data_IF_794658121801
#
_entry.id   IF_794658121801
#
_cell.length_a   1.000
_cell.length_b   1.000
_cell.length_c   1.000
_cell.angle_alpha   90.00
_cell.angle_beta   90.00
_cell.angle_gamma   90.00
#
_symmetry.space_group_name_H-M   'P 1'
#
loop_
_entity.id
_entity.type
_entity.pdbx_description
1 polymer ?
#
# COMPACT_ATOMS: atom_id res chain seq x y z
N UNK A 1 -0.53 0.61 -18.76
CA UNK A 1 -0.95 -0.40 -17.54
C UNK A 1 0.90 -0.92 -17.14
N UNK A 2 1.46 -1.22 -18.36
CA UNK A 2 2.91 -1.93 -17.90
C UNK A 2 3.74 -0.37 -17.14
N UNK A 3 3.71 0.41 -17.38
CA UNK A 3 4.61 2.20 -17.26
C UNK A 3 3.91 2.36 -15.91
N UNK A 4 2.91 1.76 -15.28
CA UNK A 4 2.49 1.81 -13.58
C UNK A 4 2.89 1.07 -12.97
N UNK A 5 4.32 -0.15 -13.26
CA UNK A 5 4.94 -0.85 -12.40
C UNK A 5 6.20 -0.30 -12.63
N UNK A 6 7.03 0.98 -13.49
CA UNK A 6 8.09 1.40 -13.07
C UNK A 6 7.89 2.97 -12.93
N UNK A 7 8.14 3.17 -11.25
CA UNK A 7 8.12 4.05 -10.60
C UNK A 7 8.87 5.37 -11.29
N UNK A 8 9.78 5.36 -11.61
CA UNK A 8 10.49 6.19 -12.56
C UNK A 8 10.12 6.97 -13.61
N UNK A 9 9.17 5.77 -14.42
CA UNK A 9 8.49 6.48 -15.26
C UNK A 9 6.90 7.16 -15.29
N UNK A 10 6.39 6.83 -13.68
CA UNK A 10 5.55 7.64 -12.89
C UNK A 10 5.62 8.61 -12.11
N UNK A 11 6.79 8.57 -12.27
CA UNK A 11 7.20 10.03 -11.26
C UNK A 11 7.24 11.27 -11.52
N UNK A 12 6.48 11.96 -12.11
CA UNK A 12 6.40 13.42 -12.55
C UNK A 12 5.77 14.64 -11.55
N UNK A 13 7.21 15.29 -10.66
CA UNK A 13 7.03 16.28 -9.93
C UNK A 13 6.65 17.64 -11.08
N UNK A 14 6.40 19.04 -10.55
CA UNK A 14 5.85 19.25 -11.23
C UNK A 14 4.95 20.76 -9.78
N UNK A 15 5.46 21.96 -9.95
CA UNK A 15 4.67 22.89 -8.66
C UNK A 15 3.17 22.92 -9.30
N UNK A 16 2.39 22.77 -8.25
CA UNK A 16 0.92 23.55 -8.69
C UNK A 16 0.84 24.67 -9.39
N UNK A 17 1.68 25.37 -9.22
CA UNK A 17 1.45 26.76 -10.31
C UNK A 17 1.63 25.80 -11.95
N UNK A 18 2.30 24.71 -12.20
CA UNK A 18 2.61 24.21 -13.38
C UNK A 18 1.86 23.74 -13.80
N UNK A 19 0.96 22.23 -12.60
CA UNK A 19 -0.35 21.88 -13.01
C UNK A 19 -1.40 22.63 -13.29
N UNK A 20 -1.54 24.02 -13.25
CA UNK A 20 -2.71 24.51 -13.23
C UNK A 20 -2.61 25.37 -14.69
N UNK A 21 -1.32 25.83 -14.66
CA UNK A 21 -1.29 26.48 -16.55
C UNK A 21 -1.33 25.31 -17.67
N UNK A 22 -1.27 24.13 -17.47
CA UNK A 22 -0.67 22.79 -18.09
C UNK A 22 -2.13 22.23 -18.30
N UNK A 23 -2.79 22.16 -17.46
CA UNK A 23 -4.85 21.71 -17.37
C UNK A 23 -5.26 22.93 -17.31
N UNK A 24 -5.25 23.74 -17.65
CA UNK A 24 -6.36 24.90 -17.54
C UNK A 24 -7.08 25.56 -18.32
N UNK A 25 -7.48 24.21 -19.27
CA UNK A 25 -8.67 24.04 -20.01
C UNK A 25 -9.56 23.27 -19.58
N UNK A 26 -9.12 22.55 -18.45
CA UNK A 26 -10.42 22.22 -16.95
C UNK A 26 -11.45 22.99 -16.89
N UNK A 27 -11.26 23.91 -16.90
CA UNK A 27 -11.63 25.24 -16.00
C UNK A 27 -11.71 25.06 -14.78
N UNK A 28 -11.09 24.54 -13.79
CA UNK A 28 -10.91 24.16 -12.17
C UNK A 28 -9.68 24.32 -11.98
N UNK A 29 -9.85 25.87 -10.89
CA UNK A 29 -9.26 26.08 -10.11
C UNK A 29 -8.54 24.76 -8.75
N UNK A 30 -7.52 24.01 -9.27
CA UNK A 30 -6.99 23.00 -8.43
C UNK A 30 -6.52 23.20 -7.44
N UNK A 31 -5.91 24.95 -7.38
CA UNK A 31 -5.22 25.24 -6.21
C UNK A 31 -6.61 25.72 -5.21
N UNK A 32 -7.54 25.97 -5.51
CA UNK A 32 -8.10 26.13 -4.77
C UNK A 32 -9.05 25.00 -4.03
N UNK A 33 -9.54 24.29 -4.92
CA UNK A 33 -10.07 23.25 -4.79
C UNK A 33 -9.00 21.90 -3.87
N UNK A 34 -7.86 21.92 -3.64
CA UNK A 34 -7.06 21.46 -2.73
C UNK A 34 -6.88 21.75 -1.45
N UNK A 35 -6.82 23.13 -1.48
CA UNK A 35 -6.51 24.46 -0.32
C UNK A 35 -8.18 24.20 0.54
N UNK A 36 -9.22 23.78 -0.04
CA UNK A 36 -10.29 23.40 0.29
C UNK A 36 -10.20 22.24 0.92
N UNK A 37 -9.83 21.23 0.25
CA UNK A 37 -10.04 20.18 1.03
C UNK A 37 -9.02 19.87 2.00
N UNK A 38 -8.02 20.09 2.17
CA UNK A 38 -7.03 20.31 3.69
C UNK A 38 -7.57 20.96 4.45
N UNK A 39 -8.50 22.24 4.21
CA UNK A 39 -8.86 23.07 5.59
C UNK A 39 -10.20 23.05 5.59
N UNK A 40 -10.78 21.84 5.18
CA UNK A 40 -12.43 21.42 5.58
C UNK A 40 -12.32 21.17 7.03
N UNK A 41 -12.81 21.94 7.70
CA UNK A 41 -13.18 21.68 9.06
C UNK A 41 -11.70 21.90 10.39
N UNK A 42 -10.72 22.33 9.33
CA UNK A 42 -9.22 22.15 10.28
C UNK A 42 -9.40 23.59 11.36
N UNK A 43 -9.30 23.02 12.41
CA UNK A 43 -8.85 24.08 13.39
C UNK A 43 -7.18 24.92 13.31
N UNK A 44 -6.66 24.08 12.85
CA UNK A 44 -5.21 24.87 12.20
C UNK A 44 -5.13 24.69 11.03
N UNK A 45 -5.59 25.47 10.06
CA UNK A 45 -5.53 25.24 8.82
C UNK A 45 -4.06 25.22 7.61
N UNK A 46 -3.50 24.14 7.00
CA UNK A 46 -2.41 23.90 6.37
C UNK A 46 -2.70 25.28 5.18
N UNK A 47 -1.32 25.96 5.31
CA UNK A 47 -1.49 27.15 3.88
C UNK A 47 -0.41 26.31 2.96
N UNK A 48 -1.66 25.66 1.60
CA UNK A 48 -0.95 25.38 0.58
C UNK A 48 -0.18 27.07 -0.39
N UNK A 49 0.62 26.83 -1.32
CA UNK A 49 1.17 27.55 -2.40
C UNK A 49 1.66 27.02 -3.47
N UNK A 50 1.27 28.04 -4.62
CA UNK A 50 1.45 28.05 -5.94
C UNK A 50 2.48 27.17 -5.63
N UNK A 51 3.98 26.95 -5.76
CA UNK A 51 5.25 26.38 -5.74
C UNK A 51 5.25 24.92 -4.84
N UNK A 52 4.30 24.78 -4.27
CA UNK A 52 4.17 23.52 -3.25
C UNK A 52 4.12 22.55 -4.64
N UNK A 53 4.79 21.20 -4.26
CA UNK A 53 5.17 19.88 -5.43
C UNK A 53 4.26 19.28 -4.89
N UNK A 54 3.44 18.35 -6.61
CA UNK A 54 2.68 17.39 -6.81
C UNK A 54 3.53 16.66 -7.87
N UNK A 55 3.32 15.02 -7.30
CA UNK A 55 3.58 13.73 -7.88
C UNK A 55 2.24 14.03 -9.09
N UNK A 56 2.94 14.02 -10.20
CA UNK A 56 1.29 13.15 -11.15
C UNK A 56 1.35 12.18 -11.66
N UNK A 57 0.91 11.19 -11.65
CA UNK A 57 1.71 9.53 -11.92
C UNK A 57 1.69 9.33 -12.77
N UNK A 58 0.80 9.94 -13.86
CA UNK A 58 0.68 9.92 -15.48
C UNK A 58 0.23 10.82 -16.18
N UNK A 59 1.18 11.67 -16.77
CA UNK A 59 0.73 12.58 -17.86
C UNK A 59 -0.01 12.46 -18.94
N UNK A 60 -0.61 11.15 -19.46
CA UNK A 60 -0.94 10.85 -20.32
C UNK A 60 -2.67 10.36 -19.89
N UNK A 61 -2.28 10.01 -18.39
CA UNK A 61 -4.35 9.79 -17.90
C UNK A 61 -4.52 11.00 -17.74
N UNK A 62 -4.05 12.23 -17.39
CA UNK A 62 -4.30 13.62 -16.78
C UNK A 62 -4.62 14.62 -18.30
N UNK A 63 -3.66 14.00 -19.11
CA UNK A 63 -4.17 14.84 -20.65
C UNK A 63 -5.62 14.37 -20.75
N UNK A 64 -5.56 12.80 -21.22
CA UNK A 64 -7.24 12.19 -21.25
C UNK A 64 -8.31 13.05 -20.52
N UNK A 65 -8.29 13.29 -19.22
CA UNK A 65 -9.01 13.54 -18.15
C UNK A 65 -9.57 14.59 -18.14
N UNK A 66 -8.34 15.73 -18.32
CA UNK A 66 -8.20 17.01 -19.21
C UNK A 66 -9.56 16.65 -19.68
N UNK A 67 -9.10 16.39 -21.23
CA UNK A 67 -9.66 16.77 -22.41
C UNK A 67 -11.26 16.24 -22.24
N UNK A 68 -11.81 15.21 -21.55
CA UNK A 68 -12.76 14.79 -20.95
C UNK A 68 -13.66 15.78 -20.11
N UNK A 69 -13.33 15.94 -18.99
CA UNK A 69 -13.93 17.28 -18.24
C UNK A 69 -13.80 18.57 -18.94
N UNK A 70 -13.30 18.88 -19.81
CA UNK A 70 -13.20 19.92 -20.76
C UNK A 70 -14.56 20.20 -21.64
N UNK A 71 -14.93 19.02 -22.10
CA UNK A 71 -15.87 18.70 -22.97
C UNK A 71 -17.20 18.25 -22.81
N UNK A 72 -17.22 17.71 -21.05
CA UNK A 72 -18.31 17.27 -20.08
C UNK A 72 -18.56 18.79 -19.85
N UNK A 73 -17.71 18.66 -18.63
CA UNK A 73 -18.08 20.31 -17.80
C UNK A 73 -18.44 21.50 -19.01
N UNK A 74 -18.02 21.50 -20.02
CA UNK A 74 -17.73 22.79 -19.97
C UNK A 74 -18.82 23.07 -21.60
N UNK A 75 -19.78 21.89 -21.66
CA UNK A 75 -20.72 21.96 -22.69
C UNK A 75 -22.09 22.24 -21.59
N UNK A 76 -23.35 22.83 -21.87
CA UNK A 76 -23.98 23.33 -20.84
C UNK A 76 -25.10 21.83 -21.01
N UNK A 77 -25.36 21.03 -21.91
CA UNK A 77 -26.10 19.89 -21.84
C UNK A 77 -25.85 18.56 -21.39
N UNK A 78 -23.92 18.84 -21.06
CA UNK A 78 -23.30 17.79 -20.44
C UNK A 78 -22.74 17.87 -19.10
N UNK A 79 -22.58 18.64 -18.67
CA UNK A 79 -22.31 19.30 -17.39
C UNK A 79 -22.82 17.30 -16.09
N UNK A 80 -24.23 17.64 -16.05
CA UNK A 80 -24.44 16.88 -15.44
C UNK A 80 -24.68 15.51 -15.24
N UNK A 81 -23.17 15.05 -16.67
CA UNK A 81 -23.27 13.35 -16.64
C UNK A 81 -21.66 13.40 -15.76
N UNK A 82 -21.05 14.24 -15.41
CA UNK A 82 -20.26 14.36 -14.67
C UNK A 82 -20.40 14.35 -13.43
N UNK A 83 -21.91 14.91 -12.76
CA UNK A 83 -22.06 14.96 -11.77
C UNK A 83 -23.25 13.97 -11.31
N UNK A 84 -23.52 13.47 -12.23
CA UNK A 84 -24.14 11.87 -11.77
C UNK A 84 -23.00 11.04 -11.61
N UNK A 85 -22.54 10.99 -12.36
CA UNK A 85 -20.76 9.97 -12.15
C UNK A 85 -20.70 9.98 -10.78
N UNK A 86 -20.29 11.20 -10.31
CA UNK A 86 -19.82 11.05 -8.73
C UNK A 86 -20.97 11.47 -8.03
N UNK A 87 -21.95 11.35 -8.20
CA UNK A 87 -22.80 11.22 -6.95
C UNK A 87 -23.36 9.35 -7.26
N UNK A 88 -23.50 8.70 -8.33
CA UNK A 88 -23.26 7.15 -8.31
C UNK A 88 -21.91 6.74 -7.54
N UNK A 89 -20.69 7.41 -7.78
CA UNK A 89 -20.03 6.59 -7.08
C UNK A 89 -19.80 6.99 -5.79
N UNK A 90 -20.53 7.75 -5.19
CA UNK A 90 -20.43 8.08 -3.75
C UNK A 90 -21.48 7.52 -3.26
N UNK A 91 -22.89 7.14 -4.07
CA UNK A 91 -23.82 6.05 -3.54
C UNK A 91 -23.47 4.50 -3.45
N UNK A 92 -22.54 4.43 -3.99
CA UNK A 92 -22.49 3.12 -4.53
C UNK A 92 -21.13 2.86 -3.22
N UNK A 93 -20.34 3.85 -3.08
CA UNK A 93 -19.37 3.63 -1.85
C UNK A 93 -19.65 3.25 -0.99
N UNK A 94 -21.28 4.02 -0.91
CA UNK A 94 -21.25 4.22 0.83
C UNK A 94 -22.66 3.44 0.59
N UNK A 95 -23.09 2.48 -0.03
CA UNK A 95 -24.39 1.13 0.13
C UNK A 95 -24.04 0.56 1.12
N UNK A 96 -22.55 -0.12 1.12
CA UNK A 96 -22.93 -1.12 2.47
C UNK A 96 -22.89 -0.60 3.93
N UNK A 97 -23.45 0.69 3.90
CA UNK A 97 -23.77 1.77 5.21
C UNK A 97 -25.21 2.26 5.27
N UNK A 98 -25.49 1.53 4.14
CA UNK A 98 -27.27 1.48 3.98
C UNK A 98 -28.08 0.28 4.24
N UNK A 99 -29.23 0.40 4.22
CA UNK A 99 -30.38 -1.14 4.32
C UNK A 99 -29.79 -2.04 3.57
N UNK A 100 -30.07 -3.55 3.94
CA UNK A 100 -30.02 -4.97 3.29
C UNK A 100 -29.85 -4.15 1.83
N UNK A 101 -31.66 -3.66 1.30
CA UNK A 101 -32.04 -3.62 -0.28
C UNK A 101 -31.13 -2.98 -0.70
N UNK A 102 -30.15 -1.76 -0.11
CA UNK A 102 -29.04 -0.92 -0.95
C UNK A 102 -28.25 -2.69 -1.38
N UNK A 103 -27.14 -2.80 -0.18
CA UNK A 103 -26.36 -3.99 -0.40
C UNK A 103 -26.57 -4.69 -1.39
N UNK A 104 -28.04 -5.21 -1.58
CA UNK A 104 -28.28 -6.35 -2.78
C UNK A 104 -28.34 -5.88 -4.18
N UNK A 105 -28.12 -4.63 -3.91
CA UNK A 105 -28.19 -3.77 -5.36
C UNK A 105 -26.84 -4.01 -5.78
N UNK A 106 -25.56 -4.00 -5.29
CA UNK A 106 -24.18 -4.27 -5.62
C UNK A 106 -24.04 -5.75 -6.25
N UNK A 107 -24.71 -6.75 -6.05
CA UNK A 107 -24.46 -8.43 -5.65
C UNK A 107 -24.36 -8.90 -7.02
N UNK A 108 -25.39 -8.22 -7.99
CA UNK A 108 -25.65 -8.77 -9.75
C UNK A 108 -23.86 -8.20 -9.80
N UNK A 109 -23.73 -7.11 -9.65
CA UNK A 109 -22.01 -6.36 -10.22
C UNK A 109 -20.94 -7.27 -9.30
N UNK A 110 -20.93 -7.40 -8.24
CA UNK A 110 -20.13 -8.58 -7.64
C UNK A 110 -20.02 -10.28 -7.83
N UNK A 111 -21.40 -10.22 -8.71
CA UNK A 111 -21.29 -11.99 -8.88
C UNK A 111 -20.97 -11.85 -10.88
N UNK A 112 -20.63 -10.52 -11.39
CA UNK A 112 -20.19 -10.54 -12.37
C UNK A 112 -18.59 -10.23 -12.26
N UNK A 113 -18.14 -9.82 -11.73
CA UNK A 113 -16.70 -9.36 -11.31
C UNK A 113 -15.95 -10.15 -10.35
N UNK A 114 -16.89 -11.18 -9.20
CA UNK A 114 -15.73 -11.67 -8.55
C UNK A 114 -16.26 -13.44 -8.16
N UNK A 115 -17.76 -13.58 -8.84
CA UNK A 115 -17.91 -14.90 -8.89
C UNK A 115 -19.24 -14.79 -7.61
N UNK A 116 -19.26 -13.65 -6.55
CA UNK A 116 -19.75 -13.62 -5.27
C UNK A 116 -21.07 -14.24 -5.42
N UNK A 117 -21.43 -15.68 -5.26
CA UNK A 117 -23.07 -15.71 -4.84
C UNK A 117 -23.74 -15.30 -3.64
N UNK A 118 -23.40 -14.56 -3.16
CA UNK A 118 -23.73 -14.21 -1.80
C UNK A 118 -22.77 -12.86 -1.26
N UNK A 119 -23.66 -12.12 -0.25
CA UNK A 119 -22.57 -11.04 0.45
C UNK A 119 -22.47 -12.19 1.52
N UNK A 120 -21.18 -11.63 2.24
CA UNK A 120 -20.59 -12.03 3.55
C UNK A 120 -21.74 -11.72 4.72
N UNK A 121 -21.40 -12.43 5.50
CA UNK A 121 -22.08 -12.64 6.93
C UNK A 121 -22.21 -11.11 7.45
N UNK A 122 -23.25 -10.64 8.17
CA UNK A 122 -23.13 -9.24 8.68
C UNK A 122 -22.20 -8.83 9.90
N UNK A 123 -21.82 -10.13 10.44
CA UNK A 123 -20.54 -10.02 11.77
C UNK A 123 -19.55 -10.09 11.02
N UNK A 124 -19.39 -10.65 9.90
CA UNK A 124 -18.21 -10.45 9.29
C UNK A 124 -17.75 -8.99 8.64
N UNK A 125 -18.45 -8.43 7.92
CA UNK A 125 -18.61 -7.33 7.90
C UNK A 125 -18.34 -6.11 9.13
N UNK A 126 -18.85 -6.62 9.61
CA UNK A 126 -18.94 -5.36 11.15
C UNK A 126 -17.44 -5.54 11.46
N UNK A 127 -16.58 -7.04 11.67
CA UNK A 127 -15.46 -7.39 11.68
C UNK A 127 -13.95 -6.18 10.98
N UNK A 128 -14.68 -6.20 9.64
CA UNK A 128 -14.17 -5.70 9.08
C UNK A 128 -13.51 -4.40 8.61
N UNK A 129 -14.82 -3.85 9.26
CA UNK A 129 -15.53 -2.33 8.94
C UNK A 129 -14.74 -1.66 10.65
N UNK A 130 -14.90 -2.36 11.61
CA UNK A 130 -14.68 -2.22 12.73
C UNK A 130 -12.69 -2.32 12.47
N UNK A 131 -12.16 -2.94 11.89
CA UNK A 131 -10.78 -3.18 11.83
C UNK A 131 -10.48 -1.91 11.19
N UNK A 132 -10.93 -1.23 9.94
CA UNK A 132 -10.69 -0.43 9.18
C UNK A 132 -10.49 0.80 10.39
N UNK A 133 -11.58 1.28 10.68
CA UNK A 133 -11.52 2.20 12.04
C UNK A 133 -10.98 2.24 13.11
N UNK A 134 -10.67 1.10 13.80
CA UNK A 134 -10.23 0.92 15.03
C UNK A 134 -8.58 -0.23 14.96
N UNK A 135 -8.33 -0.31 14.30
CA UNK A 135 -7.27 -1.67 13.82
C UNK A 135 -5.93 -1.75 14.99
N UNK A 136 -6.12 -0.09 15.51
CA UNK A 136 -4.67 -0.69 16.85
C UNK A 136 -5.32 -0.95 17.95
N UNK A 137 -6.62 -0.48 17.93
CA UNK A 137 -7.31 -1.04 19.08
C UNK A 137 -8.06 -2.43 19.10
N UNK A 138 -8.55 -2.65 18.16
CA UNK A 138 -8.68 -4.29 18.32
C UNK A 138 -7.59 -5.42 17.87
N UNK A 139 -6.19 -4.54 17.45
CA UNK A 139 -4.93 -5.11 17.25
C UNK A 139 -4.68 -5.46 18.89
N UNK A 140 -4.86 -3.98 19.66
CA UNK A 140 -4.35 -4.43 21.02
C UNK A 140 -5.20 -5.78 22.02
N UNK A 141 -6.26 -6.20 21.49
CA UNK A 141 -7.26 -6.69 21.93
C UNK A 141 -6.79 -8.45 21.58
N UNK A 142 -6.49 -8.60 19.92
CA UNK A 142 -6.12 -9.34 19.26
C UNK A 142 -4.96 -10.10 19.67
N UNK A 143 -3.82 -9.20 20.01
CA UNK A 143 -2.56 -9.86 20.47
C UNK A 143 -2.74 -10.64 21.84
N UNK A 144 -3.22 -9.96 22.80
CA UNK A 144 -3.25 -10.24 24.14
C UNK A 144 -3.75 -12.01 23.84
N UNK A 145 -4.87 -12.43 23.01
CA UNK A 145 -5.25 -13.66 22.67
C UNK A 145 -4.87 -14.34 21.99
N UNK A 146 -3.40 -14.14 21.32
CA UNK A 146 -3.05 -14.98 20.19
C UNK A 146 -1.42 -14.77 19.85
N UNK A 147 -0.82 -13.42 20.08
CA UNK A 147 0.43 -13.90 19.80
C UNK A 147 1.94 -12.58 21.26
N UNK A 148 2.54 -13.68 21.44
CA UNK A 148 3.30 -13.20 22.62
C UNK A 148 4.53 -12.98 22.32
N UNK A 149 5.17 -12.58 23.43
CA UNK A 149 6.82 -11.81 23.43
C UNK A 149 7.56 -13.51 22.74
N UNK A 150 7.26 -14.18 23.03
CA UNK A 150 8.47 -15.52 22.56
C UNK A 150 8.32 -15.84 21.24
N UNK A 151 6.86 -15.23 20.86
CA UNK A 151 6.59 -15.58 19.46
C UNK A 151 7.33 -14.31 18.41
N UNK A 152 7.09 -13.17 19.04
CA UNK A 152 8.26 -12.18 18.44
C UNK A 152 9.63 -12.31 18.56
N UNK A 153 10.35 -12.76 19.68
CA UNK A 153 11.69 -13.16 19.55
C UNK A 153 12.04 -13.87 18.23
N UNK A 154 10.84 -15.40 18.72
CA UNK A 154 11.19 -16.51 17.38
C UNK A 154 10.89 -15.91 15.97
N UNK A 155 9.84 -14.88 15.65
CA UNK A 155 10.08 -14.70 14.36
C UNK A 155 11.49 -13.81 14.01
N UNK A 156 11.55 -13.01 14.69
CA UNK A 156 13.15 -12.06 14.55
C UNK A 156 14.35 -12.86 14.40
N UNK A 157 14.65 -14.17 14.99
CA UNK A 157 15.55 -15.44 14.69
C UNK A 157 15.33 -15.17 13.30
N UNK A 158 14.36 -16.26 12.73
CA UNK A 158 14.06 -15.62 11.65
C UNK A 158 14.69 -15.06 10.69
N UNK A 159 14.29 -13.72 10.63
CA UNK A 159 14.61 -12.34 9.87
C UNK A 159 16.09 -12.59 10.40
N UNK A 160 16.75 -12.43 11.09
CA UNK A 160 17.75 -12.43 11.12
C UNK A 160 18.34 -13.28 10.59
N UNK A 161 18.32 -15.02 10.57
CA UNK A 161 18.88 -15.71 9.79
C UNK A 161 18.84 -15.72 8.23
N UNK A 162 17.74 -15.18 7.59
CA UNK A 162 17.08 -15.30 6.27
C UNK A 162 18.07 -13.82 5.94
N UNK A 163 18.33 -12.56 6.47
CA UNK A 163 18.86 -11.33 6.41
C UNK A 163 20.46 -12.04 6.08
N UNK A 164 21.23 -12.43 7.30
CA UNK A 164 22.47 -12.86 6.87
C UNK A 164 22.44 -13.94 5.54
N UNK A 165 21.63 -15.06 5.24
CA UNK A 165 21.75 -15.85 4.20
C UNK A 165 21.82 -14.78 3.28
N UNK A 166 21.21 -14.41 2.75
CA UNK A 166 21.05 -13.03 1.51
C UNK A 166 22.03 -12.05 1.28
N UNK A 167 22.40 -11.44 2.69
CA UNK A 167 24.03 -10.99 2.54
C UNK A 167 24.94 -11.93 1.71
N UNK A 168 25.02 -12.83 2.24
CA UNK A 168 25.62 -14.37 2.03
C UNK A 168 25.42 -14.58 0.75
N UNK A 169 24.60 -14.60 0.09
CA UNK A 169 24.12 -14.98 -1.30
C UNK A 169 24.73 -14.02 -2.20
N UNK A 170 24.21 -12.40 -1.63
CA UNK A 170 25.07 -11.17 -2.35
C UNK A 170 26.37 -11.53 -2.89
N UNK A 171 26.98 -12.11 -2.34
CA UNK A 171 28.69 -12.63 -2.72
C UNK A 171 28.84 -12.98 -3.95
N UNK A 172 28.28 -14.20 -3.81
CA UNK A 172 28.01 -15.59 -4.86
C UNK A 172 27.59 -14.76 -6.19
N UNK A 173 27.00 -14.00 -6.35
CA UNK A 173 26.55 -12.96 -7.36
C UNK A 173 27.44 -12.52 -8.59
N UNK A 174 27.71 -13.25 -9.48
CA UNK A 174 28.88 -12.80 -10.42
C UNK A 174 28.33 -11.87 -11.44
N UNK A 175 27.09 -11.67 -11.09
CA UNK A 175 26.54 -11.07 -12.17
C UNK A 175 26.35 -9.63 -11.88
N UNK A 176 26.46 -9.23 -10.36
CA UNK A 176 26.42 -7.90 -9.64
C UNK A 176 28.03 -7.94 -9.70
N UNK A 177 28.17 -6.60 -9.98
CA UNK A 177 29.29 -5.90 -9.87
C UNK A 177 29.95 -5.40 -8.19
N UNK A 178 31.43 -5.30 -8.20
CA UNK A 178 31.61 -5.12 -6.85
C UNK A 178 30.88 -3.89 -6.23
N UNK A 179 30.87 -3.19 -6.99
CA UNK A 179 30.31 -1.54 -6.10
C UNK A 179 28.78 -1.82 -6.63
N UNK A 180 28.11 -2.21 -7.08
CA UNK A 180 26.51 -3.39 -6.75
C UNK A 180 26.70 -3.70 -5.81
N UNK A 181 26.98 -4.21 -5.46
CA UNK A 181 27.09 -5.22 -4.10
C UNK A 181 27.11 -4.95 -3.06
N UNK A 182 28.22 -3.92 -2.71
CA UNK A 182 28.40 -2.90 -1.79
C UNK A 182 26.97 -1.85 -1.39
N UNK A 183 26.61 -1.62 -2.59
CA UNK A 183 25.18 -0.70 -2.45
C UNK A 183 23.88 -1.72 -1.92
N UNK A 184 24.23 -2.49 -2.53
CA UNK A 184 23.03 -3.44 -2.60
C UNK A 184 22.87 -3.84 -0.99
N UNK A 185 23.83 -4.73 -0.25
CA UNK A 185 24.34 -4.97 1.27
C UNK A 185 23.87 -3.72 2.27
N UNK A 186 24.63 -2.60 1.91
CA UNK A 186 24.18 -1.22 2.26
C UNK A 186 22.34 -0.72 2.63
N UNK A 187 22.01 -1.22 1.58
CA UNK A 187 20.35 -1.45 1.46
C UNK A 187 19.73 -2.18 2.44
N UNK A 188 20.50 -3.75 2.66
CA UNK A 188 19.74 -4.87 3.49
C UNK A 188 19.90 -4.44 4.41
N UNK A 189 21.03 -4.14 4.94
CA UNK A 189 21.33 -3.71 6.24
C UNK A 189 20.54 -2.44 7.00
N UNK A 190 20.35 -1.83 6.35
CA UNK A 190 19.06 -0.89 6.67
C UNK A 190 17.51 -1.24 6.66
N UNK A 191 17.48 -2.52 6.04
CA UNK A 191 16.21 -2.98 6.28
C UNK A 191 15.45 -2.55 7.76
N UNK A 192 14.81 -1.92 7.88
CA UNK A 192 13.92 -1.92 9.28
C UNK A 192 13.03 -2.97 9.19
N UNK A 193 13.07 -3.65 10.49
CA UNK A 193 12.03 -5.15 10.86
C UNK A 193 11.06 -4.62 11.76
N UNK A 194 9.58 -4.88 11.39
CA UNK A 194 8.19 -4.38 12.06
C UNK A 194 7.66 -5.63 12.39
N UNK A 195 7.56 -6.47 13.72
CA UNK A 195 7.13 -7.59 13.84
C UNK A 195 6.28 -7.62 15.23
N UNK A 196 4.68 -7.96 14.40
CA UNK A 196 3.70 -8.44 15.62
C UNK A 196 2.61 -7.01 15.27
N UNK A 197 3.38 -6.03 15.80
CA UNK A 197 2.76 -4.96 16.48
C UNK A 197 3.20 -4.00 16.64
N UNK A 198 2.87 -2.79 16.50
CA UNK A 198 3.77 -1.12 16.84
C UNK A 198 3.32 -1.01 18.22
N UNK A 199 4.43 -0.73 19.13
CA UNK A 199 4.92 -0.84 20.40
C UNK A 199 3.78 -0.18 21.35
N UNK A 200 3.41 0.93 21.12
CA UNK A 200 2.52 1.71 21.29
C UNK A 200 1.13 1.14 21.73
N UNK A 201 0.73 0.01 21.20
CA UNK A 201 -0.83 -0.32 21.36
C UNK A 201 -0.97 -0.91 22.84
N UNK A 202 0.02 -1.32 23.44
CA UNK A 202 0.42 -1.57 24.93
C UNK A 202 0.37 -0.73 25.74
N UNK A 203 0.70 0.73 25.22
CA UNK A 203 0.49 1.76 26.39
C UNK A 203 -1.21 2.36 25.79
N UNK A 204 -1.56 2.12 26.79
CA UNK A 204 -3.38 2.61 27.08
C UNK A 204 -3.70 3.73 26.81
N UNK A 205 -2.58 5.49 27.34
CA UNK A 205 -2.32 6.41 27.35
C UNK A 205 -2.44 6.75 25.71
N UNK A 206 -1.17 6.01 24.82
CA UNK A 206 -1.01 6.52 23.48
C UNK A 206 -2.00 5.97 22.73
N UNK A 207 -2.56 4.47 22.98
CA UNK A 207 -3.43 4.31 21.92
C UNK A 207 -5.27 5.35 21.89
N UNK A 208 -5.16 5.26 23.47
CA UNK A 208 -6.39 6.55 23.77
C UNK A 208 -6.07 7.96 23.19
N UNK A 209 -5.13 8.66 23.07
CA UNK A 209 -4.09 9.19 22.63
C UNK A 209 -4.64 9.38 21.00
N UNK A 210 -4.50 8.07 19.99
CA UNK A 210 -4.52 7.95 19.16
C UNK A 210 -5.70 7.76 18.15
N UNK A 211 -7.31 7.84 19.49
CA UNK A 211 -8.69 8.17 19.38
C UNK A 211 -9.41 8.96 19.60
N UNK A 212 -8.39 10.21 20.57
CA UNK A 212 -9.02 10.99 21.27
C UNK A 212 -9.50 12.06 19.95
N UNK A 213 -10.88 12.39 20.65
CA UNK A 213 -11.99 13.38 19.74
C UNK A 213 -12.90 12.79 19.37
N UNK A 214 -12.65 11.22 18.90
CA UNK A 214 -13.57 10.47 18.05
C UNK A 214 -14.61 10.03 19.13
N UNK A 215 -15.47 9.65 19.45
CA UNK A 215 -16.87 9.13 19.55
C UNK A 215 -17.97 8.40 18.63
N UNK A 216 -17.96 6.84 18.64
CA UNK A 216 -19.31 6.23 17.82
C UNK A 216 -20.83 6.38 18.72
N UNK A 217 -21.71 6.87 18.02
CA UNK A 217 -22.79 7.00 18.44
C UNK A 217 -24.08 5.68 18.44
N UNK A 218 -24.11 4.77 19.35
CA UNK A 218 -24.98 3.45 19.36
C UNK A 218 -26.04 3.90 18.53
N UNK A 219 -26.28 2.79 17.61
CA UNK A 219 -27.59 2.63 16.44
C UNK A 219 -27.32 3.75 15.32
N UNK A 220 -26.45 4.80 15.38
CA UNK A 220 -25.97 5.30 13.97
C UNK A 220 -24.83 5.08 13.54
N UNK A 221 -24.84 3.89 12.72
CA UNK A 221 -24.02 3.44 12.14
C UNK A 221 -23.15 4.28 10.44
N UNK A 222 -24.61 4.81 9.53
CA UNK A 222 -24.42 5.62 8.54
C UNK A 222 -23.68 6.87 8.86
N UNK A 223 -23.85 7.46 10.59
CA UNK A 223 -22.99 8.68 11.04
C UNK A 223 -21.60 8.45 11.35
N UNK A 224 -21.38 7.56 11.63
CA UNK A 224 -20.22 7.04 12.48
C UNK A 224 -19.35 6.35 11.55
N UNK A 225 -20.07 6.16 10.40
CA UNK A 225 -19.00 5.61 8.72
C UNK A 225 -18.58 7.09 8.42
N UNK A 226 -19.25 7.88 8.26
CA UNK A 226 -18.88 9.50 7.69
C UNK A 226 -17.88 9.82 8.74
N UNK A 227 -17.55 9.70 9.97
CA UNK A 227 -16.79 9.91 10.39
C UNK A 227 -15.85 9.44 10.55
N UNK A 228 -15.61 7.98 10.52
CA UNK A 228 -14.39 6.99 10.03
C UNK A 228 -13.88 8.22 8.48
N UNK A 229 -14.34 8.05 7.62
CA UNK A 229 -14.36 8.87 6.63
C UNK A 229 -13.54 10.31 6.36
N UNK A 230 -13.84 10.75 7.20
CA UNK A 230 -13.55 12.13 7.98
C UNK A 230 -12.15 11.87 8.23
N UNK A 231 -12.48 11.55 9.34
CA UNK A 231 -11.13 11.40 10.50
C UNK A 231 -9.89 10.76 9.72
N UNK A 232 -10.00 9.75 8.37
CA UNK A 232 -8.96 9.20 7.91
C UNK A 232 -8.30 9.99 6.97
N UNK A 233 -9.23 10.78 6.18
CA UNK A 233 -8.95 11.69 5.50
C UNK A 233 -8.41 12.98 5.82
N UNK A 234 -8.88 13.67 7.50
CA UNK A 234 -7.62 14.34 7.82
C UNK A 234 -6.66 13.98 8.33
N UNK A 235 -6.48 12.84 8.65
CA UNK A 235 -5.19 11.95 9.54
C UNK A 235 -3.88 12.24 8.21
N UNK A 236 -4.16 12.17 6.78
CA UNK A 236 -3.44 11.64 5.89
C UNK A 236 -3.35 13.16 5.29
N UNK A 237 -4.05 14.28 5.37
CA UNK A 237 -3.89 15.37 4.82
C UNK A 237 -3.14 16.18 5.88
N UNK A 238 -2.94 15.68 7.39
CA UNK A 238 -2.23 16.83 8.39
C UNK A 238 -0.82 16.05 8.49
N UNK A 239 -0.82 14.87 7.44
CA UNK A 239 1.10 14.74 7.07
C UNK A 239 1.63 14.94 6.39
N UNK A 240 0.71 16.22 5.76
CA UNK A 240 1.68 17.24 4.97
C UNK A 240 1.89 17.99 5.52
N UNK A 241 3.31 19.01 4.89
CA UNK A 241 4.25 19.39 5.52
C UNK A 241 4.97 18.79 7.09
N UNK A 242 4.24 17.62 7.57
CA UNK A 242 4.93 16.70 8.81
C UNK A 242 6.38 15.81 7.96
N UNK A 243 7.40 15.53 9.12
CA UNK A 243 8.41 14.81 8.35
C UNK A 243 7.65 13.27 8.36
N UNK A 244 7.80 12.24 7.19
CA UNK A 244 7.43 10.73 7.61
C UNK A 244 7.90 10.71 8.83
N UNK A 245 6.49 9.73 9.77
CA UNK A 245 6.75 9.13 10.79
C UNK A 245 7.03 7.41 10.38
N UNK A 246 8.41 7.09 10.85
CA UNK A 246 8.90 5.55 10.10
C UNK A 246 8.23 4.47 11.37
N UNK A 247 7.22 5.04 11.86
CA UNK A 247 6.81 4.10 13.32
C UNK A 247 5.09 3.88 13.34
N UNK A 248 4.64 4.44 11.89
CA UNK A 248 3.35 4.32 11.12
C UNK A 248 3.37 2.96 10.49
N UNK A 249 2.16 2.14 10.34
CA UNK A 249 2.37 0.89 9.67
C UNK A 249 0.74 1.36 9.02
N UNK A 250 1.09 0.34 7.61
CA UNK A 250 0.27 0.28 6.54
C UNK A 250 -0.51 -0.52 6.56
N UNK A 251 -0.38 -1.62 7.85
CA UNK A 251 -1.57 -2.55 8.14
C UNK A 251 -1.83 -2.94 9.79
N UNK A 252 -2.68 -3.17 9.71
CA UNK A 252 -3.09 -3.50 11.22
C UNK A 252 -2.47 -4.86 11.39
N UNK A 253 -2.63 -4.91 13.06
CA UNK A 253 -1.53 -6.04 14.06
C UNK A 253 -2.72 -7.37 13.57
N UNK A 254 -3.81 -7.44 13.05
CA UNK A 254 -4.55 -8.77 12.98
C UNK A 254 -4.37 -8.94 11.47
N UNK A 255 -4.15 -8.14 10.22
CA UNK A 255 -3.93 -8.04 8.90
C UNK A 255 -3.12 -9.80 8.99
N UNK A 256 -3.81 -10.67 7.83
CA UNK A 256 -3.09 -11.57 7.35
C UNK A 256 -2.25 -11.76 6.09
N UNK A 257 -1.61 -10.67 6.37
CA UNK A 257 -0.70 -10.43 5.42
C UNK A 257 1.11 -10.24 5.41
N UNK A 258 2.03 -9.75 4.60
CA UNK A 258 3.05 -8.82 4.92
C UNK A 258 3.49 -7.85 4.16
N UNK A 259 4.29 -7.17 4.02
CA UNK A 259 4.52 -5.68 3.32
C UNK A 259 6.01 -5.76 3.27
N UNK A 260 6.44 -4.85 2.27
CA UNK A 260 7.92 -3.94 2.10
C UNK A 260 7.58 -2.79 1.65
N UNK A 261 8.16 -1.96 2.02
CA UNK A 261 7.92 -0.44 1.40
C UNK A 261 9.34 0.02 1.24
N UNK A 262 8.96 0.39 -0.17
CA UNK A 262 10.31 1.15 -0.74
C UNK A 262 10.72 2.21 -0.02
N UNK A 263 10.05 3.14 0.10
CA UNK A 263 10.36 4.40 0.34
C UNK A 263 11.08 4.51 1.82
N UNK A 264 10.86 3.73 2.72
CA UNK A 264 11.09 3.16 4.21
C UNK A 264 11.74 2.12 4.23
N UNK A 265 12.23 1.98 3.51
CA UNK A 265 13.62 0.57 3.32
C UNK A 265 12.77 -0.15 4.85
N UNK A 266 11.41 -0.91 4.49
CA UNK A 266 11.00 -1.27 5.70
C UNK A 266 10.58 -2.93 5.33
N UNK A 267 10.10 -3.71 5.95
CA UNK A 267 9.54 -5.32 6.10
C UNK A 267 8.82 -5.25 7.03
N UNK A 268 7.27 -5.41 6.92
CA UNK A 268 6.67 -5.44 7.99
C UNK A 268 6.00 -6.72 8.17
N UNK A 269 5.38 -7.74 8.98
CA UNK A 269 4.64 -8.99 9.94
C UNK A 269 4.02 -8.35 10.71
N UNK A 270 2.39 -7.81 10.42
CA UNK A 270 1.47 -8.31 11.19
C UNK A 270 1.83 -9.48 12.09
N UNK A 271 1.08 -9.61 13.40
CA UNK A 271 0.62 -10.57 14.32
C UNK A 271 -0.36 -11.76 13.53
N UNK A 272 -1.32 -11.20 12.64
CA UNK A 272 -2.40 -11.72 11.71
C UNK A 272 -1.61 -12.57 11.06
N UNK A 273 0.13 -12.23 10.31
CA UNK A 273 0.37 -13.72 9.33
C UNK A 273 1.66 -14.62 10.33
N UNK A 274 1.22 -14.23 11.84
CA UNK A 274 2.39 -14.98 12.95
C UNK A 274 1.76 -16.33 13.34
N UNK A 275 1.21 -17.13 12.81
CA UNK A 275 0.52 -18.26 13.45
C UNK A 275 -0.17 -18.84 12.11
N UNK A 276 -0.68 -20.20 12.32
CA UNK A 276 -0.58 -21.86 11.62
C UNK A 276 -1.04 -20.98 10.49
N UNK A 277 -1.14 -21.59 9.06
CA UNK A 277 -0.08 -22.69 9.12
C UNK A 277 1.33 -22.24 8.61
N UNK A 278 1.60 -20.37 8.76
CA UNK A 278 2.87 -20.30 8.38
C UNK A 278 3.90 -20.04 9.11
N UNK A 279 3.78 -19.96 10.55
CA UNK A 279 4.03 -19.42 11.75
C UNK A 279 3.98 -19.83 13.14
N UNK A 280 4.38 -20.97 13.77
CA UNK A 280 3.96 -21.44 15.49
C UNK A 280 5.35 -21.55 16.20
N UNK A 281 5.62 -21.37 17.39
CA UNK A 281 6.71 -21.65 18.03
C UNK A 281 6.86 -22.80 18.39
N UNK A 282 6.28 -23.63 18.61
CA UNK A 282 6.04 -25.27 18.93
C UNK A 282 6.20 -25.94 17.39
N UNK A 283 5.81 -25.07 16.38
CA UNK A 283 6.19 -26.03 15.28
C UNK A 283 7.52 -26.39 14.59
N UNK A 284 7.88 -27.47 14.17
CA UNK A 284 9.55 -27.92 13.48
C UNK A 284 9.73 -26.64 12.62
N UNK A 285 11.09 -25.91 13.29
CA UNK A 285 11.86 -24.82 12.69
C UNK A 285 11.73 -25.30 11.08
N UNK A 286 11.64 -26.45 10.53
CA UNK A 286 11.93 -27.00 9.56
C UNK A 286 10.29 -26.16 8.87
N UNK A 287 9.38 -26.60 9.19
CA UNK A 287 7.90 -25.80 8.81
C UNK A 287 7.99 -24.51 8.85
N UNK A 288 8.55 -23.59 10.04
CA UNK A 288 8.61 -22.17 10.16
C UNK A 288 9.45 -21.74 9.16
N UNK A 289 10.66 -21.91 8.65
CA UNK A 289 11.90 -21.74 7.57
C UNK A 289 10.90 -21.62 6.05
N UNK A 290 10.10 -23.30 5.71
CA UNK A 290 9.86 -22.89 4.49
C UNK A 290 8.43 -22.39 4.78
N UNK A 291 7.51 -21.92 5.73
CA UNK A 291 6.43 -21.09 5.52
C UNK A 291 6.35 -19.60 5.42
N UNK A 292 6.72 -19.11 7.17
CA UNK A 292 7.03 -17.79 7.17
C UNK A 292 8.35 -17.33 6.77
N UNK A 293 9.26 -18.70 6.48
CA UNK A 293 10.48 -18.39 6.00
C UNK A 293 10.60 -17.75 4.20
N UNK A 294 9.62 -18.40 3.92
CA UNK A 294 9.52 -18.09 2.87
C UNK A 294 8.82 -16.89 2.15
N UNK A 295 8.13 -16.42 3.14
CA UNK A 295 7.42 -14.72 3.51
C UNK A 295 8.60 -14.03 3.63
N UNK A 296 9.47 -13.89 4.52
CA UNK A 296 10.05 -13.14 5.12
C UNK A 296 11.22 -12.65 3.93
N UNK A 297 11.89 -13.80 3.32
CA UNK A 297 12.81 -13.54 2.18
C UNK A 297 11.76 -13.28 1.11
N UNK A 298 10.52 -12.84 0.85
CA UNK A 298 9.80 -12.63 -0.42
C UNK A 298 10.02 -10.61 0.25
N UNK A 299 9.84 -10.48 1.23
CA UNK A 299 9.41 -9.25 1.62
C UNK A 299 10.98 -8.83 1.60
N UNK A 300 11.90 -9.30 2.01
CA UNK A 300 13.64 -8.72 2.03
C UNK A 300 13.40 -8.66 0.24
N UNK A 301 13.40 -9.29 -0.62
CA UNK A 301 13.70 -9.26 -1.98
C UNK A 301 12.65 -8.69 -2.91
N UNK A 302 11.73 -8.15 -2.16
CA UNK A 302 11.15 -6.27 -2.49
C UNK A 302 11.83 -5.63 -2.67
N UNK A 303 12.93 -6.10 -1.53
CA UNK A 303 13.87 -4.26 -1.57
C UNK A 303 15.00 -4.26 -2.63
N UNK A 304 14.74 -5.12 -3.92
CA UNK A 304 15.83 -5.58 -4.52
C UNK A 304 14.55 -5.91 -6.45
N UNK A 305 13.83 -5.68 -6.36
CA UNK A 305 12.56 -6.40 -7.33
C UNK A 305 12.95 -5.33 -8.56
N UNK A 306 12.16 -5.33 -9.37
CA UNK A 306 11.96 -4.26 -10.37
C UNK A 306 11.87 -3.02 -10.36
N UNK A 307 11.05 -2.87 -8.91
CA UNK A 307 10.47 -1.41 -8.22
C UNK A 307 11.30 -0.97 -7.28
N UNK A 308 11.39 -1.93 -6.25
CA UNK A 308 12.23 -1.84 -5.17
C UNK A 308 13.81 -1.41 -5.58
N UNK A 309 14.48 -1.65 -6.49
CA UNK A 309 15.62 -1.16 -7.05
C UNK A 309 15.81 -0.05 -7.70
N UNK A 310 15.03 0.49 -7.40
CA UNK A 310 14.79 2.18 -7.71
C UNK A 310 15.08 3.11 -6.91
N UNK A 311 14.91 2.35 -5.27
CA UNK A 311 15.10 3.10 -4.11
C UNK A 311 16.29 2.48 -3.31
N UNK A 312 17.02 3.97 -3.21
CA UNK A 312 18.50 3.40 -2.08
C UNK A 312 17.94 2.97 -1.04
N UNK A 313 19.21 2.78 -0.21
CA UNK A 313 19.14 2.72 1.45
C UNK A 313 18.44 3.19 2.01
N UNK A 314 18.41 4.77 1.60
CA UNK A 314 17.48 5.74 2.37
C UNK A 314 16.08 5.63 2.09
N UNK A 315 15.53 4.81 0.95
CA UNK A 315 13.99 4.90 0.84
C UNK A 315 14.09 6.03 -0.34
N UNK A 316 15.23 6.68 -1.12
CA UNK A 316 15.05 7.82 -1.71
C UNK A 316 15.51 7.23 -3.99
N UNK A 317 14.40 7.52 -4.06
CA UNK A 317 14.21 6.83 -5.37
C UNK A 317 15.35 7.67 -6.31
N UNK A 318 16.20 7.06 -6.75
CA UNK A 318 17.96 7.41 -7.60
C UNK A 318 18.19 6.07 -8.10
N UNK A 319 19.29 6.36 -8.94
CA UNK A 319 19.96 5.14 -9.61
C UNK A 319 21.24 5.24 -8.71
N UNK A 320 21.42 3.92 -8.09
CA UNK A 320 22.56 2.91 -7.52
C UNK A 320 23.23 2.25 -8.02
N UNK A 321 22.89 1.52 -8.93
CA UNK A 321 23.47 0.28 -9.89
C UNK A 321 24.23 1.18 -10.32
N UNK A 322 25.22 0.36 -11.19
CA UNK A 322 25.80 -0.11 -12.31
C UNK A 322 24.93 -0.07 -13.67
N UNK A 323 25.63 0.58 -14.66
CA UNK A 323 24.62 0.58 -15.80
C UNK A 323 25.00 -1.57 -16.32
N UNK A 324 26.19 -1.75 -16.44
CA UNK A 324 26.26 -2.96 -16.37
C UNK A 324 25.81 -4.26 -15.34
N UNK A 325 25.35 -3.78 -13.99
CA UNK A 325 24.63 -4.51 -13.15
C UNK A 325 23.16 -4.66 -13.65
N UNK A 326 22.50 -2.95 -14.21
CA UNK A 326 21.04 -3.22 -14.56
C UNK A 326 20.82 -3.70 -15.87
N UNK A 327 21.78 -3.95 -16.78
CA UNK A 327 21.57 -4.75 -18.09
C UNK A 327 21.53 -6.24 -17.83
N UNK A 328 22.40 -7.08 -16.44
CA UNK A 328 22.42 -8.35 -16.49
C UNK A 328 20.69 -8.60 -15.34
N UNK A 329 20.42 -7.38 -14.46
CA UNK A 329 19.45 -7.25 -14.30
C UNK A 329 18.15 -8.05 -15.24
N UNK A 330 17.93 -6.69 -16.11
CA UNK A 330 17.21 -7.02 -17.06
C UNK A 330 17.11 -8.12 -18.21
N UNK A 331 18.35 -8.53 -18.31
CA UNK A 331 18.62 -10.11 -18.55
C UNK A 331 18.02 -11.08 -18.07
N UNK A 332 18.14 -11.43 -17.20
CA UNK A 332 17.98 -12.24 -15.57
C UNK A 332 16.11 -12.62 -16.10
N UNK A 333 15.67 -11.18 -15.53
CA UNK A 333 14.19 -11.04 -15.33
C UNK A 333 13.42 -11.33 -16.69
N UNK A 334 13.74 -11.23 -17.48
CA UNK A 334 13.22 -11.70 -19.17
C UNK A 334 13.06 -13.17 -18.94
N UNK A 335 13.82 -14.39 -18.33
CA UNK A 335 13.92 -15.53 -18.25
C UNK A 335 12.47 -15.68 -17.21
N UNK A 336 12.14 -15.00 -16.26
CA UNK A 336 11.44 -15.12 -14.96
C UNK A 336 9.80 -14.92 -16.05
N UNK A 337 9.61 -13.83 -16.97
CA UNK A 337 8.73 -12.72 -17.95
C UNK A 337 8.12 -14.39 -18.69
N UNK A 338 9.16 -14.55 -19.47
CA UNK A 338 9.31 -15.71 -20.50
C UNK A 338 8.62 -16.94 -19.57
N UNK A 339 8.71 -17.38 -18.80
CA UNK A 339 8.25 -18.64 -17.67
C UNK A 339 6.92 -18.89 -17.26
N UNK A 340 6.33 -17.66 -16.85
CA UNK A 340 5.47 -16.83 -16.28
C UNK A 340 4.55 -16.77 -17.27
N UNK A 341 4.98 -16.42 -18.45
CA UNK A 341 4.24 -16.09 -19.37
C UNK A 341 3.30 -17.08 -20.38
N UNK A 342 4.39 -18.43 -19.90
CA UNK A 342 4.18 -19.66 -20.28
C UNK A 342 2.58 -20.36 -19.97
N UNK A 343 2.66 -19.75 -18.71
CA UNK A 343 1.33 -20.58 -17.98
C UNK A 343 0.51 -20.25 -18.08
N UNK A 344 -1.17 -21.20 -18.37
CA UNK A 344 -2.10 -20.86 -18.93
C UNK A 344 -3.19 -21.24 -17.63
N UNK A 345 -3.86 -20.53 -17.38
CA UNK A 345 -5.25 -20.65 -16.28
C UNK A 345 -6.66 -20.49 -17.40
N UNK A 346 -7.33 -21.11 -16.99
CA UNK A 346 -8.34 -20.94 -17.76
C UNK A 346 -8.43 -20.72 -19.05
N UNK A 347 -7.61 -21.16 -19.95
CA UNK A 347 -7.44 -20.99 -21.47
C UNK A 347 -6.68 -19.60 -21.11
N UNK A 348 -6.54 -19.10 -20.41
CA UNK A 348 -5.61 -17.53 -20.73
C UNK A 348 -3.79 -17.43 -20.13
N UNK A 349 -3.38 -17.14 -21.01
CA UNK A 349 -2.04 -16.65 -20.61
C UNK A 349 -1.74 -15.93 -19.50
N UNK A 350 -0.81 -16.49 -18.75
CA UNK A 350 -0.66 -15.44 -17.66
C UNK A 350 0.49 -14.08 -18.22
N UNK A 351 0.07 -13.13 -17.28
CA UNK A 351 0.86 -11.73 -17.76
C UNK A 351 2.30 -12.08 -17.20
N UNK A 352 3.67 -12.50 -17.62
CA UNK A 352 4.59 -12.73 -16.45
C UNK A 352 5.22 -11.45 -16.80
N UNK A 353 4.97 -10.36 -17.30
CA UNK A 353 5.27 -9.05 -17.21
C UNK A 353 4.83 -8.27 -15.84
N UNK A 354 3.37 -7.98 -15.73
CA UNK A 354 2.56 -7.96 -14.62
C UNK A 354 2.67 -8.79 -13.24
N UNK A 355 2.78 -10.16 -13.25
CA UNK A 355 3.65 -10.93 -12.13
C UNK A 355 4.83 -10.71 -11.41
N UNK A 356 6.05 -9.80 -12.49
CA UNK A 356 7.21 -10.19 -11.90
C UNK A 356 7.93 -9.65 -11.18
N UNK A 357 7.11 -8.39 -10.14
CA UNK A 357 7.48 -7.89 -8.85
C UNK A 357 7.15 -8.49 -8.02
N UNK A 358 6.36 -9.46 -8.09
CA UNK A 358 5.72 -11.16 -7.21
C UNK A 358 6.52 -11.98 -6.77
N UNK A 359 8.02 -11.96 -7.91
CA UNK A 359 8.73 -13.46 -8.13
C UNK A 359 9.81 -13.03 -7.33
N UNK A 360 10.51 -14.32 -6.56
CA UNK A 360 11.87 -13.70 -5.69
C UNK A 360 12.88 -13.91 -6.53
N UNK A 361 13.35 -13.31 -7.62
CA UNK A 361 14.16 -13.83 -8.57
C UNK A 361 15.42 -13.11 -8.23
N UNK A 362 16.05 -12.66 -7.26
CA UNK A 362 17.50 -11.59 -7.18
C UNK A 362 18.63 -12.98 -6.68
N UNK A 363 17.84 -13.80 -5.89
CA UNK A 363 18.77 -14.93 -5.30
C UNK A 363 19.01 -16.16 -6.31
N UNK A 364 18.18 -16.02 -7.68
CA UNK A 364 18.31 -17.15 -8.93
C UNK A 364 19.13 -16.73 -10.02
#
# INVERSE_FOLDING_TARGET
METLQKPNETYYLMALKQFQEQYKSIGLDVYSLLNDMLNINASNPIKLTENDKIIVLSLELMSKLSSILTNYLLTPDKSYIVIDHLLFSLIFDLSSHLSTAFEKLTLPLFKELYGMDSLPDRWEYCVKETDAAFGYGLGALYIKAVFGEQDRKTANEIITNIRQMFDENLNKLEWIDEQSKTEAKKKLKKITEKVGYPDFINNKTKLNERYAGYSMIENEYFNNGIKVLERERRRSLLKFRQKVDLTDWSMTPRTVNAYYTPSANEIVFPAGILQPPFFHKNLPISVNYGAIGTVIGHEITHGFDDQGREYDSDGNMRSWWTKLAMDKFEERTKCFVQQYSSYALDGQNENGQRTLSNLNFILS
#
